data_IF_128466932378
#
_entry.id   IF_128466932378
#
_cell.length_a   1.000
_cell.length_b   1.000
_cell.length_c   1.000
_cell.angle_alpha   90.00
_cell.angle_beta   90.00
_cell.angle_gamma   90.00
#
_symmetry.space_group_name_H-M   'P 1'
#
loop_
_entity.id
_entity.type
_entity.pdbx_description
1 polymer ?
#
# COMPACT_ATOMS: atom_id res chain seq x y z
N UNK A 1 -0.60 -6.41 -6.46
CA UNK A 1 0.00 -4.80 -6.88
C UNK A 1 0.60 -4.76 -7.85
N UNK A 2 0.15 -6.04 -8.87
CA UNK A 2 1.04 -5.54 -10.54
C UNK A 2 0.62 -4.49 -10.96
N UNK A 3 -0.27 -3.63 -10.76
CA UNK A 3 -0.31 -2.26 -11.60
C UNK A 3 0.40 -1.36 -11.04
N UNK A 4 1.30 -1.21 -9.60
CA UNK A 4 1.73 -0.62 -9.30
C UNK A 4 3.32 -0.65 -9.56
N UNK A 5 3.92 -1.98 -10.53
CA UNK A 5 4.98 -2.39 -10.83
C UNK A 5 4.93 -2.50 -12.36
N UNK A 6 3.70 -2.53 -12.95
CA UNK A 6 4.23 -1.93 -14.89
C UNK A 6 3.41 -1.07 -15.11
N UNK A 7 2.41 0.11 -14.30
CA UNK A 7 2.05 1.15 -14.81
C UNK A 7 3.23 2.42 -13.46
N UNK A 8 3.88 2.66 -14.30
CA UNK A 8 4.65 4.16 -14.14
C UNK A 8 3.63 5.39 -13.62
N UNK A 9 2.52 5.65 -14.27
CA UNK A 9 1.83 6.75 -13.96
C UNK A 9 0.93 6.59 -13.10
N UNK A 10 0.55 5.00 -12.79
CA UNK A 10 -0.39 4.66 -11.73
C UNK A 10 0.93 4.55 -10.12
N UNK A 11 2.08 4.84 -10.61
CA UNK A 11 2.95 4.32 -9.28
C UNK A 11 3.36 6.00 -8.74
N UNK A 12 3.41 6.68 -10.08
CA UNK A 12 3.47 8.15 -9.57
C UNK A 12 2.24 8.92 -8.87
N UNK A 13 0.98 8.41 -9.67
CA UNK A 13 -0.65 8.57 -8.37
C UNK A 13 -0.78 8.32 -7.44
N UNK A 14 -0.16 6.97 -7.03
CA UNK A 14 0.42 6.65 -5.15
C UNK A 14 1.21 7.41 -4.64
N UNK A 15 2.18 8.00 -5.36
CA UNK A 15 3.17 8.36 -4.47
C UNK A 15 2.71 9.71 -4.54
N UNK A 16 2.30 10.51 -5.26
CA UNK A 16 1.90 11.56 -5.02
C UNK A 16 0.47 11.97 -4.03
N UNK A 17 -0.10 11.13 -3.77
CA UNK A 17 -1.73 10.74 -3.13
C UNK A 17 -0.74 10.82 -1.31
N UNK A 18 0.24 9.51 -1.55
CA UNK A 18 0.73 9.57 0.02
C UNK A 18 1.53 10.79 0.28
N UNK A 19 2.39 11.35 -0.27
CA UNK A 19 2.84 12.52 -0.04
C UNK A 19 2.20 13.92 0.00
N UNK A 20 0.95 13.66 -0.33
CA UNK A 20 -0.25 14.98 -0.07
C UNK A 20 -1.04 14.37 1.23
N UNK A 21 -0.58 13.17 2.12
CA UNK A 21 -1.34 13.06 3.13
C UNK A 21 -2.72 12.66 3.01
N UNK A 22 -3.19 12.11 1.57
CA UNK A 22 -5.03 11.51 0.80
C UNK A 22 -4.86 10.46 1.31
N UNK A 23 -5.41 10.08 2.49
CA UNK A 23 -5.44 8.62 2.90
C UNK A 23 -6.05 8.10 2.17
N UNK A 24 -7.31 8.42 1.79
CA UNK A 24 -8.63 7.59 1.48
C UNK A 24 -7.83 7.38 -0.14
N UNK A 25 -7.55 7.84 -0.65
CA UNK A 25 -7.24 8.25 -1.93
C UNK A 25 -5.92 7.02 -1.99
N UNK A 26 -5.68 7.15 -0.98
CA UNK A 26 -3.54 5.93 -1.34
C UNK A 26 -4.87 4.81 -0.94
N UNK A 27 -5.89 4.26 0.11
CA UNK A 27 -6.21 3.23 0.46
C UNK A 27 -7.01 2.80 -1.02
N UNK A 28 -7.62 3.26 -1.62
CA UNK A 28 -8.43 3.34 -2.90
C UNK A 28 -7.39 2.38 -4.28
N UNK A 29 -5.81 3.71 -4.20
CA UNK A 29 -5.27 3.27 -5.57
C UNK A 29 -4.68 1.71 -4.55
N UNK A 30 -4.26 1.27 -3.36
CA UNK A 30 -3.85 0.09 -2.98
C UNK A 30 -5.05 -0.96 -3.08
N UNK A 31 -6.16 -0.69 -3.13
CA UNK A 31 -7.70 -1.83 -3.40
C UNK A 31 -7.23 -1.65 -4.74
N UNK A 32 -7.46 -0.99 -5.71
CA UNK A 32 -7.41 -1.34 -7.02
C UNK A 32 -6.17 -1.74 -7.84
N UNK A 33 -5.04 -1.93 -6.88
CA UNK A 33 -3.93 -2.56 -7.43
C UNK A 33 -4.28 -4.31 -7.63
N UNK A 34 -5.27 -4.23 -7.45
CA UNK A 34 -5.47 -6.13 -7.26
C UNK A 34 -5.13 -6.87 -6.01
N UNK A 35 -5.06 -5.85 -4.41
CA UNK A 35 -4.66 -6.70 -3.30
C UNK A 35 -5.91 -7.23 -3.38
N UNK A 36 -6.09 -8.46 -2.50
CA UNK A 36 -6.96 -9.17 -2.11
C UNK A 36 -7.65 -8.97 -0.73
N UNK A 37 -6.67 -8.54 0.42
CA UNK A 37 -7.17 -8.26 1.29
C UNK A 37 -6.54 -6.72 1.36
N UNK A 38 -7.23 -5.83 2.56
CA UNK A 38 -6.40 -4.33 2.66
C UNK A 38 -5.55 -4.31 3.52
N UNK A 39 -4.10 -4.10 3.37
CA UNK A 39 -3.45 -4.03 4.32
C UNK A 39 -3.90 -2.27 5.06
N UNK A 40 -3.10 -2.56 6.18
CA UNK A 40 -3.17 -1.17 7.27
C UNK A 40 -1.50 -0.63 6.43
N UNK A 41 -2.21 0.74 5.61
CA UNK A 41 -1.06 1.85 5.16
C UNK A 41 -0.59 2.41 5.69
N UNK A 42 0.93 2.86 5.90
CA UNK A 42 1.49 3.81 6.88
C UNK A 42 2.46 4.37 5.40
N UNK A 43 2.57 5.37 5.45
CA UNK A 43 3.51 6.49 4.17
C UNK A 43 4.22 7.59 4.91
N UNK A 44 5.61 7.57 4.17
CA UNK A 44 6.72 8.83 4.71
C UNK A 44 7.03 9.21 3.43
N UNK A 45 7.62 10.17 3.53
CA UNK A 45 8.41 11.14 2.23
C UNK A 45 8.92 10.01 1.40
N UNK A 46 9.78 8.91 1.68
CA UNK A 46 10.48 7.72 1.39
C UNK A 46 9.87 6.44 0.96
N UNK A 47 8.59 6.35 1.42
CA UNK A 47 7.88 5.22 0.71
C UNK A 47 6.60 4.76 0.97
N UNK A 48 6.10 4.05 1.40
CA UNK A 48 4.87 3.12 1.60
C UNK A 48 5.33 1.90 2.23
N UNK A 49 4.70 1.63 4.05
CA UNK A 49 4.67 0.42 4.41
C UNK A 49 3.18 0.00 4.41
N UNK A 50 3.07 -1.63 3.77
CA UNK A 50 1.55 -2.25 3.73
C UNK A 50 1.98 -3.16 4.74
N UNK A 51 0.88 -3.41 5.95
CA UNK A 51 1.15 -4.28 6.60
C UNK A 51 -0.09 -5.30 6.14
N UNK A 52 -0.26 -6.39 6.14
CA UNK A 52 -1.32 -7.08 5.55
C UNK A 52 -1.04 -7.77 7.02
N UNK A 53 -2.20 -8.39 7.88
CA UNK A 53 -2.40 -8.95 9.25
C UNK A 53 -3.34 -10.29 8.69
N UNK A 54 -3.52 -11.60 8.92
CA UNK A 54 -4.68 -12.84 9.18
C UNK A 54 -5.54 -11.76 9.71
N UNK A 55 -7.07 -11.90 8.87
CA UNK A 55 -8.62 -11.95 9.98
C UNK A 55 -8.13 -12.47 11.42
N UNK A 56 -7.81 -12.97 11.50
CA UNK A 56 -7.69 -14.14 12.82
C UNK A 56 -6.90 -13.46 13.90
N UNK A 57 -7.38 -12.17 14.36
CA UNK A 57 -7.01 -11.61 15.25
C UNK A 57 -6.10 -12.35 16.99
N UNK A 58 -6.48 -13.48 17.02
CA UNK A 58 -6.11 -14.43 18.24
C UNK A 58 -4.79 -15.43 17.70
N UNK A 59 -4.75 -14.95 16.43
CA UNK A 59 -3.28 -15.06 16.03
C UNK A 59 -1.80 -14.07 15.70
N UNK A 60 -1.31 -13.59 16.65
CA UNK A 60 -0.01 -12.30 15.92
C UNK A 60 0.63 -13.40 15.30
N UNK A 61 0.31 -14.16 14.21
CA UNK A 61 0.91 -15.22 13.04
C UNK A 61 0.60 -14.34 11.58
N UNK A 62 1.48 -14.21 11.07
CA UNK A 62 1.25 -14.01 9.54
C UNK A 62 0.75 -12.28 9.11
N UNK A 63 2.25 -11.74 9.34
CA UNK A 63 2.35 -10.49 8.76
C UNK A 63 2.99 -10.43 7.66
N UNK A 64 2.55 -9.66 6.53
CA UNK A 64 3.37 -10.32 5.53
C UNK A 64 3.15 -8.08 5.17
N UNK A 65 4.81 -8.01 5.52
CA UNK A 65 4.55 -6.27 4.97
C UNK A 65 5.60 -6.23 4.21
N UNK A 66 4.82 -5.34 2.81
CA UNK A 66 5.63 -5.07 2.00
C UNK A 66 5.89 -3.65 1.68
N UNK A 67 6.99 -2.97 1.84
CA UNK A 67 8.01 -1.71 1.45
C UNK A 67 8.04 -1.76 -0.08
N UNK A 68 7.29 -0.11 -0.61
CA UNK A 68 7.39 0.48 -1.75
C UNK A 68 8.51 1.24 -1.53
N UNK A 69 9.49 2.02 -2.25
CA UNK A 69 10.21 3.34 -1.98
C UNK A 69 10.15 3.78 -2.83
N UNK A 70 9.98 5.04 -2.89
CA UNK A 70 9.99 6.06 -4.04
C UNK A 70 11.69 6.50 -4.44
N UNK A 71 12.05 5.36 -5.62
CA UNK A 71 13.13 5.74 -6.73
C UNK A 71 12.68 5.52 -8.22
#
# INVERSE_FOLDING_TARGET
MNKVSKDKNYAKQLMNAAQQSKTEQVKQLVKNSGVTQAPTIYYTPGGLHLNFASQDQTAECCHLIVELRWR
#
